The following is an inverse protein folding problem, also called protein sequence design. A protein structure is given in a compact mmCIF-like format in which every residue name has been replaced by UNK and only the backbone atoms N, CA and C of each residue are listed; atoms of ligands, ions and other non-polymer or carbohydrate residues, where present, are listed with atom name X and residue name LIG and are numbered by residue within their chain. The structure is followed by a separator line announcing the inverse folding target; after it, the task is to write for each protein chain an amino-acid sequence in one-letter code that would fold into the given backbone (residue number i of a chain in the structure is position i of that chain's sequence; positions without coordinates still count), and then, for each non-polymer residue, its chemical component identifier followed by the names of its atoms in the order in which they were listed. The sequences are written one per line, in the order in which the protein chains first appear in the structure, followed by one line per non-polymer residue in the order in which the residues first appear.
data_IF_392186389499
#
_entry.id   IF_392186389499
#
_cell.length_a   1.000
_cell.length_b   1.000
_cell.length_c   1.000
_cell.angle_alpha   90.00
_cell.angle_beta   90.00
_cell.angle_gamma   90.00
#
_symmetry.space_group_name_H-M   'P 1'
#
loop_
_entity.id
_entity.type
_entity.pdbx_description
1 polymer ?
#
# COMPACT_ATOMS: atom_id res chain seq x y z
N UNK A 1 22.86 3.12 6.21
CA UNK A 1 21.90 3.62 7.28
C UNK A 1 20.83 3.47 6.65
N UNK A 2 19.77 3.11 7.57
CA UNK A 2 18.55 2.57 7.69
C UNK A 2 17.93 3.88 6.91
N UNK A 3 17.15 3.79 5.80
CA UNK A 3 16.29 4.47 5.47
C UNK A 3 14.90 4.67 6.81
N UNK A 4 14.92 5.96 7.15
CA UNK A 4 13.68 5.90 7.88
C UNK A 4 12.21 5.24 7.63
N UNK A 5 12.16 5.01 6.49
CA UNK A 5 11.04 4.53 5.90
C UNK A 5 10.81 2.69 5.52
N UNK A 6 11.87 2.27 5.83
CA UNK A 6 12.28 0.35 5.64
C UNK A 6 11.35 -0.30 6.47
N UNK A 7 11.43 -1.76 6.45
CA UNK A 7 10.69 -2.52 7.38
C UNK A 7 11.56 -2.43 8.42
N UNK A 8 11.22 -2.96 10.12
CA UNK A 8 11.52 -3.71 11.18
C UNK A 8 11.83 -5.20 10.52
N UNK A 9 13.12 -5.55 11.32
CA UNK A 9 13.24 -6.80 11.11
C UNK A 9 12.00 -7.99 11.20
N UNK A 10 11.37 -7.88 12.20
CA UNK A 10 10.26 -8.67 12.86
C UNK A 10 8.77 -7.97 11.98
N UNK A 11 8.69 -7.43 11.19
CA UNK A 11 7.51 -7.18 9.89
C UNK A 11 8.55 -8.00 9.10
N UNK A 12 9.86 -8.27 8.75
CA UNK A 12 10.17 -8.59 7.61
C UNK A 12 9.99 -10.42 7.54
N UNK A 13 10.91 -10.54 8.79
CA UNK A 13 10.22 -12.09 9.40
C UNK A 13 8.75 -13.30 9.63
N UNK A 14 7.71 -11.95 9.44
CA UNK A 14 6.25 -12.26 9.08
C UNK A 14 6.49 -12.02 7.43
N UNK A 15 6.51 -11.01 7.10
CA UNK A 15 6.64 -11.33 5.30
C UNK A 15 6.79 -11.84 4.87
N UNK A 16 8.14 -12.66 5.10
CA UNK A 16 8.83 -14.08 4.08
C UNK A 16 8.18 -15.13 4.24
N UNK A 17 7.05 -15.18 5.30
CA UNK A 17 6.33 -15.97 5.39
C UNK A 17 4.99 -16.25 5.02
N UNK A 18 4.47 -15.42 4.06
CA UNK A 18 3.49 -14.59 3.31
C UNK A 18 3.11 -15.48 2.01
N UNK A 19 2.19 -16.07 1.48
CA UNK A 19 2.00 -17.29 0.37
C UNK A 19 1.14 -16.11 -0.65
N UNK A 20 1.17 -16.42 -2.02
CA UNK A 20 0.30 -16.15 -2.88
C UNK A 20 -0.87 -16.56 -2.60
N UNK A 21 -1.75 -15.93 -2.18
CA UNK A 21 -3.41 -16.56 -3.01
C UNK A 21 -4.04 -15.89 -4.04
N UNK A 22 -4.64 -17.11 -5.09
CA UNK A 22 -5.09 -16.51 -6.21
C UNK A 22 -6.53 -16.18 -5.94
N UNK A 23 -7.04 -15.80 -4.70
CA UNK A 23 -8.37 -15.78 -4.16
C UNK A 23 -8.01 -14.41 -3.44
N UNK A 24 -7.11 -14.08 -3.59
CA UNK A 24 -6.75 -12.52 -2.46
C UNK A 24 -7.44 -11.54 -3.02
N UNK A 25 -8.34 -11.13 -2.59
CA UNK A 25 -9.43 -9.23 -2.25
C UNK A 25 -7.92 -7.92 -2.71
N UNK A 26 -8.36 -7.59 -3.66
CA UNK A 26 -7.67 -6.38 -4.26
C UNK A 26 -8.46 -5.27 -3.36
N UNK A 27 -8.13 -4.34 -2.63
CA UNK A 27 -8.80 -3.16 -1.82
C UNK A 27 -7.94 -2.00 -2.41
N UNK A 28 -8.46 -0.98 -2.73
CA UNK A 28 -7.70 0.77 -2.60
C UNK A 28 -7.38 0.96 -1.45
N UNK A 29 -6.07 1.11 -0.66
CA UNK A 29 -5.72 2.01 0.32
C UNK A 29 -5.82 3.60 -0.33
N UNK A 30 -6.70 4.59 0.25
CA UNK A 30 -6.51 5.65 -0.28
C UNK A 30 -5.72 6.68 0.20
N UNK A 31 -4.73 6.38 1.52
CA UNK A 31 -3.93 7.36 1.96
C UNK A 31 -2.46 6.87 1.35
N UNK A 32 -2.23 5.84 0.87
CA UNK A 32 -0.62 5.65 -0.07
C UNK A 32 -1.45 6.11 -1.27
N UNK A 33 -2.38 5.59 -2.14
CA UNK A 33 -3.34 5.55 -3.35
C UNK A 33 -2.62 4.54 -4.00
N UNK A 34 -3.08 3.48 -3.62
CA UNK A 34 -2.46 2.18 -4.11
C UNK A 34 -3.54 1.17 -3.79
N UNK A 35 -3.01 0.23 -4.39
CA UNK A 35 -4.32 -1.41 -4.48
C UNK A 35 -3.46 -2.38 -3.84
N UNK A 36 -4.06 -3.12 -2.65
CA UNK A 36 -3.61 -3.85 -1.82
C UNK A 36 -4.32 -4.78 -1.69
N UNK A 37 -3.84 -5.92 -1.61
CA UNK A 37 -4.02 -7.59 -1.66
C UNK A 37 -4.40 -8.15 -0.38
N UNK A 38 -5.35 -8.91 -0.25
CA UNK A 38 -5.73 -9.27 1.23
C UNK A 38 -4.44 -10.28 1.63
N UNK A 39 -3.62 -11.02 0.81
CA UNK A 39 -2.70 -11.56 0.97
C UNK A 39 -0.99 -11.82 1.22
N UNK A 40 -1.31 -9.87 1.33
CA UNK A 40 -0.05 -9.10 1.56
C UNK A 40 0.66 -9.06 2.68
N UNK A 41 0.08 -8.35 3.47
CA UNK A 41 -0.20 -7.89 4.82
C UNK A 41 -0.89 -8.48 5.52
N UNK A 42 -0.60 -9.98 6.27
CA UNK A 42 -0.64 -10.13 8.01
C UNK A 42 -1.38 -9.46 8.79
N UNK A 43 -2.40 -9.89 9.59
CA UNK A 43 -2.58 -8.85 11.02
C UNK A 43 -1.06 -8.36 11.79
N UNK A 44 -0.77 -9.84 12.01
CA UNK A 44 0.68 -9.55 12.81
C UNK A 44 1.34 -8.46 12.30
N UNK A 45 1.82 -8.14 10.96
CA UNK A 45 2.74 -7.12 10.19
C UNK A 45 2.15 -5.73 10.43
N UNK A 46 1.15 -5.75 10.49
CA UNK A 46 0.05 -4.55 10.28
C UNK A 46 0.50 -4.29 12.07
N UNK A 47 0.08 -4.74 12.48
CA UNK A 47 0.24 -4.45 13.90
C UNK A 47 2.00 -3.76 14.66
N UNK A 48 2.65 -4.43 14.40
CA UNK A 48 3.89 -4.48 14.51
C UNK A 48 4.18 -3.19 13.90
N UNK A 49 3.76 -3.13 12.07
CA UNK A 49 3.87 -1.31 11.89
C UNK A 49 3.59 -0.20 12.78
N UNK A 50 2.14 -0.85 13.04
CA UNK A 50 1.58 0.36 13.99
C UNK A 50 2.01 0.82 14.91
N UNK A 51 2.70 -0.41 15.70
CA UNK A 51 3.27 -0.14 17.24
C UNK A 51 4.33 0.74 17.22
N UNK A 52 5.22 0.65 16.23
CA UNK A 52 6.27 1.01 16.09
C UNK A 52 6.53 2.52 14.94
N UNK A 53 5.02 2.52 14.68
CA UNK A 53 4.82 3.83 14.02
C UNK A 53 5.51 4.17 12.87
N UNK A 54 5.59 2.74 11.72
CA UNK A 54 6.19 2.60 11.18
C UNK A 54 5.50 2.60 9.66
N UNK A 55 5.53 3.26 8.90
CA UNK A 55 4.74 3.13 7.67
C UNK A 55 5.18 3.25 6.33
N UNK A 56 5.87 2.04 6.46
CA UNK A 56 6.72 1.32 5.20
C UNK A 56 6.04 0.91 4.07
N UNK A 57 4.75 0.40 4.38
CA UNK A 57 3.91 -0.51 3.89
C UNK A 57 2.99 0.53 2.77
N UNK A 58 3.07 1.94 3.32
CA UNK A 58 1.64 2.71 2.61
C UNK A 58 3.05 3.23 1.48
N UNK A 59 4.77 3.52 1.45
CA UNK A 59 5.27 3.81 0.29
C UNK A 59 5.77 2.73 -0.18
N UNK A 60 5.10 1.70 -0.08
CA UNK A 60 5.24 -0.11 -0.91
C UNK A 60 4.37 0.10 -1.53
N UNK A 61 2.95 0.35 -1.00
CA UNK A 61 1.77 0.21 -2.08
C UNK A 61 2.09 1.84 -3.02
N UNK A 62 2.44 3.21 -2.59
CA UNK A 62 2.48 4.42 -3.29
C UNK A 62 3.81 3.88 -4.42
N UNK A 63 4.99 3.51 -4.04
CA UNK A 63 5.79 2.95 -5.35
C UNK A 63 5.09 2.33 -6.11
N UNK A 64 4.48 0.73 -5.82
CA UNK A 64 4.00 0.13 -6.99
C UNK A 64 2.99 0.77 -7.47
N UNK A 65 1.80 1.78 -7.09
CA UNK A 65 0.59 2.15 -7.86
C UNK A 65 1.73 3.36 -8.72
N UNK A 66 2.92 3.94 -8.84
CA UNK A 66 3.52 4.48 -9.54
C UNK A 66 4.09 4.09 -10.90
N UNK A 67 4.70 2.60 -10.46
CA UNK A 67 5.02 1.38 -11.52
C UNK A 67 3.89 1.19 -12.27
N UNK A 68 2.29 0.77 -11.91
CA UNK A 68 1.26 0.92 -12.69
C UNK A 68 0.69 2.29 -13.22
N UNK A 69 0.98 3.24 -13.09
CA UNK A 69 1.03 4.50 -13.76
C UNK A 69 2.49 4.41 -14.99
N UNK A 70 3.21 3.87 -14.97
CA UNK A 70 4.89 4.09 -15.79
C UNK A 70 5.41 5.45 -16.05
N UNK A 71 5.39 5.82 -13.90
CA UNK A 71 5.99 7.05 -14.16
C UNK A 71 6.70 6.38 -12.77
N UNK A 72 7.92 5.76 -12.52
CA UNK A 72 8.38 5.59 -10.86
C UNK A 72 8.36 6.62 -10.42
N UNK A 73 7.98 6.09 -9.09
CA UNK A 73 8.36 7.51 -7.65
C UNK A 73 9.51 7.39 -7.11
N UNK A 74 10.46 6.86 -7.37
CA UNK A 74 11.94 6.49 -6.92
C UNK A 74 12.14 7.51 -5.58
N UNK A 75 11.49 8.36 -5.10
CA UNK A 75 11.52 8.85 -3.34
C UNK A 75 10.98 7.56 -2.32
N UNK A 76 10.34 6.96 -3.15
CA UNK A 76 9.49 5.43 -2.48
C UNK A 76 9.77 4.12 -2.78
N UNK A 77 10.83 4.03 -3.61
CA UNK A 77 11.16 2.54 -3.92
C UNK A 77 12.17 1.86 -2.79
N UNK A 78 13.13 2.81 -1.64
CA UNK A 78 13.39 2.18 -0.08
C UNK A 78 12.74 0.75 0.26
N UNK A 79 11.69 0.95 0.77
CA UNK A 79 10.77 -0.36 1.22
C UNK A 79 10.62 -1.04 0.16
N UNK A 80 10.51 -1.07 -1.20
CA UNK A 80 10.08 -1.63 -1.53
C UNK A 80 11.10 -3.03 -2.84
N UNK A 81 12.47 -1.81 -2.63
CA UNK A 81 14.26 -2.28 -2.62
C UNK A 81 14.14 -3.58 -1.82
N UNK A 82 13.94 -2.92 -0.71
CA UNK A 82 14.17 -3.82 1.14
C UNK A 82 13.30 -5.53 0.69
N UNK A 83 11.67 -5.00 0.26
CA UNK A 83 11.56 -6.27 -0.52
C UNK A 83 11.66 -7.47 -1.19
N UNK A 84 11.97 -6.66 -2.14
CA UNK A 84 12.48 -7.54 -3.68
C UNK A 84 13.68 -8.11 -3.00
N UNK A 85 14.94 -7.59 -2.17
CA UNK A 85 15.95 -8.42 -1.44
C UNK A 85 16.11 -8.93 -0.26
N UNK A 86 14.59 -9.27 0.56
CA UNK A 86 14.55 -9.65 1.76
C UNK A 86 13.56 -10.38 1.80
N UNK A 87 12.10 -10.67 1.01
CA UNK A 87 11.24 -11.15 0.54
C UNK A 87 11.07 -11.46 -0.66
N UNK A 88 11.62 -11.62 -1.70
CA UNK A 88 11.52 -12.35 -3.02
C UNK A 88 9.88 -12.79 -3.23
N UNK A 89 9.47 -13.71 -2.85
CA UNK A 89 8.17 -14.40 -2.75
C UNK A 89 7.23 -13.76 -2.49
N UNK A 90 6.96 -12.20 -1.39
CA UNK A 90 6.05 -11.21 -1.14
C UNK A 90 4.96 -11.80 -2.28
N UNK A 91 3.59 -11.46 -1.94
CA UNK A 91 2.73 -11.79 -3.30
C UNK A 91 2.78 -10.35 -4.00
N UNK A 92 3.03 -9.62 -2.77
CA UNK A 92 3.03 -7.68 -3.98
C UNK A 92 4.11 -7.93 -4.94
N UNK A 93 5.24 -8.71 -4.78
CA UNK A 93 6.26 -8.43 -5.94
C UNK A 93 5.93 -9.41 -7.27
N UNK A 94 4.08 -9.73 -7.09
CA UNK A 94 3.76 -10.70 -8.28
C UNK A 94 3.85 -9.50 -9.62
N UNK A 95 4.48 -9.65 -10.90
CA UNK A 95 4.19 -9.30 -12.12
C UNK A 95 2.99 -8.65 -12.31
N UNK A 96 1.98 -9.60 -12.34
CA UNK A 96 0.85 -9.27 -12.57
C UNK A 96 0.26 -7.87 -11.50
N UNK A 97 0.72 -8.06 -10.09
CA UNK A 97 0.04 -6.57 -9.19
C UNK A 97 0.90 -4.96 -9.72
N UNK A 98 1.79 -5.51 -10.29
CA UNK A 98 2.53 -4.16 -11.12
C UNK A 98 2.38 -3.84 -12.16
N UNK A 99 1.62 -4.57 -13.21
CA UNK A 99 1.52 -4.45 -14.43
C UNK A 99 0.42 -3.44 -14.60
N UNK A 100 0.91 -2.38 -15.73
CA UNK A 100 0.20 -1.32 -16.19
C UNK A 100 -1.38 -1.62 -16.53
N UNK A 101 -1.72 -2.71 -16.86
CA UNK A 101 -3.14 -3.41 -16.98
C UNK A 101 -3.83 -2.93 -16.13
N UNK A 102 -3.28 -2.27 -14.71
CA UNK A 102 -4.15 -2.16 -13.42
C UNK A 102 -4.48 -0.55 -13.44
N UNK A 103 -4.06 0.27 -14.53
CA UNK A 103 -4.10 1.49 -14.59
C UNK A 103 -5.28 1.96 -14.46
N UNK A 104 -6.58 1.49 -15.18
CA UNK A 104 -7.79 2.13 -15.13
C UNK A 104 -8.37 1.41 -13.92
N UNK A 105 -8.17 0.38 -13.14
CA UNK A 105 -8.46 0.25 -12.45
C UNK A 105 -8.09 0.86 -11.05
N UNK A 106 -6.66 1.24 -11.17
CA UNK A 106 -6.45 2.14 -9.76
C UNK A 106 -6.82 3.82 -9.89
N UNK A 107 -7.30 3.74 -11.78
CA UNK A 107 -7.81 5.56 -11.28
C UNK A 107 -8.99 5.04 -10.85
N UNK A 108 -10.02 4.67 -11.58
CA UNK A 108 -11.54 4.35 -10.87
C UNK A 108 -11.35 4.33 -9.66
N UNK A 109 -10.72 3.36 -8.54
CA UNK A 109 -10.80 3.27 -7.58
C UNK A 109 -10.39 4.59 -6.66
N UNK A 110 -9.18 5.42 -6.85
CA UNK A 110 -8.95 6.75 -6.54
C UNK A 110 -10.10 7.45 -6.98
N UNK A 111 -10.90 7.61 -8.03
CA UNK A 111 -12.00 8.40 -8.48
C UNK A 111 -13.43 7.87 -7.27
N UNK A 112 -13.56 6.68 -7.08
CA UNK A 112 -14.19 6.18 -5.80
C UNK A 112 -13.91 6.49 -4.82
N UNK A 113 -13.14 6.73 -4.15
CA UNK A 113 -12.24 7.40 -2.86
C UNK A 113 -12.65 8.70 -3.18
N UNK A 114 -12.03 9.70 -4.27
CA UNK A 114 -12.42 11.11 -4.11
C UNK A 114 -13.64 11.65 -3.33
N UNK A 115 -14.59 10.77 -4.39
CA UNK A 115 -15.99 10.96 -4.10
C UNK A 115 -16.75 10.70 -3.00
N UNK A 116 -16.16 9.28 -2.67
CA UNK A 116 -16.94 8.95 -0.91
C UNK A 116 -16.44 10.16 -0.02
N UNK A 117 -15.18 10.51 0.15
CA UNK A 117 -14.66 11.55 0.60
C UNK A 117 -15.15 13.00 1.19
N UNK A 118 -15.43 13.32 -0.38
CA UNK A 118 -16.19 14.92 -0.73
C UNK A 118 -17.91 14.31 0.37
N UNK A 119 -18.22 13.28 0.13
CA UNK A 119 -19.10 13.05 0.56
C UNK A 119 -19.77 13.37 1.81
N UNK A 120 -18.69 12.75 2.97
CA UNK A 120 -17.93 12.26 4.08
C UNK A 120 -17.89 14.16 4.47
N UNK A 121 -17.03 14.74 3.64
CA UNK A 121 -16.65 15.96 3.98
C UNK A 121 -17.43 16.87 3.89
N UNK A 122 -19.02 16.93 3.26
CA UNK A 122 -19.99 17.70 2.67
C UNK A 122 -20.94 17.46 3.98
N UNK A 123 -20.62 16.45 4.76
CA UNK A 123 -21.90 15.55 5.21
C UNK A 123 -21.59 15.86 7.01
N UNK A 124 -20.39 16.49 7.07
CA UNK A 124 -19.71 16.37 8.67
C UNK A 124 -19.00 18.19 8.68
N UNK A 125 -18.43 18.20 7.75
CA UNK A 125 -17.80 19.69 7.40
C UNK A 125 -18.75 20.98 8.04
N UNK A 126 -19.86 20.93 7.36
CA UNK A 126 -20.84 22.11 7.99
C UNK A 126 -21.17 21.84 9.23
N UNK A 127 -20.66 20.95 10.30
CA UNK A 127 -20.99 20.90 11.56
C UNK A 127 -19.43 21.51 12.73
N UNK A 128 -18.64 21.35 11.76
CA UNK A 128 -17.42 22.54 12.57
C UNK A 128 -17.39 24.04 12.30
N UNK A 129 -18.14 24.21 11.87
CA UNK A 129 -18.30 25.87 11.02
C UNK A 129 -19.33 26.87 12.40
N UNK A 130 -20.14 25.87 13.01
CA UNK A 130 -20.55 26.28 14.41
C UNK A 130 -20.36 26.31 15.62
N UNK A 131 -19.30 25.75 16.05
CA UNK A 131 -18.04 26.01 16.99
C UNK A 131 -17.22 27.04 17.17
#
# INVERSE_FOLDING_TARGET
MNHPWTFPEEVLAILRQTTWDPKAICIFDGVSGGLLWSDEYPPEAMAVCFSSNNWAFRYVLAYRASLIQGEPREEFSAPWDQLVEQCPNWPGLRPERQSPTLRDHLIEAHARFARKFQEVDTKYGDTRREM
#
